data_IF_196577955303
#
_entry.id   IF_196577955303
#
_cell.length_a   1.000
_cell.length_b   1.000
_cell.length_c   1.000
_cell.angle_alpha   90.00
_cell.angle_beta   90.00
_cell.angle_gamma   90.00
#
_symmetry.space_group_name_H-M   'P 1'
#
loop_
_entity.id
_entity.type
_entity.pdbx_description
1 polymer ?
#
# COMPACT_ATOMS: atom_id res chain seq x y z
N UNK A 1 -29.73 6.50 6.51
CA UNK A 1 -28.44 5.60 6.72
C UNK A 1 -27.39 6.10 7.95
N UNK A 2 -27.87 4.76 9.28
CA UNK A 2 -27.00 5.18 10.43
C UNK A 2 -25.43 4.47 10.23
N UNK A 3 -24.88 5.26 9.76
CA UNK A 3 -23.59 4.79 9.84
C UNK A 3 -22.98 4.47 11.43
N UNK A 4 -23.01 3.85 11.64
CA UNK A 4 -22.75 3.17 13.19
C UNK A 4 -21.88 4.30 14.11
N UNK A 5 -22.12 5.00 15.09
CA UNK A 5 -21.23 5.97 15.81
C UNK A 5 -20.11 5.42 15.69
N UNK A 6 -19.72 4.30 16.29
CA UNK A 6 -18.15 3.83 16.34
C UNK A 6 -17.15 3.98 15.44
N UNK A 7 -18.27 3.52 14.10
CA UNK A 7 -17.60 3.31 12.51
C UNK A 7 -17.21 4.89 12.17
N UNK A 8 -18.21 5.48 12.75
CA UNK A 8 -17.87 7.12 12.05
C UNK A 8 -16.78 8.11 13.21
N UNK A 9 -16.98 7.57 14.51
CA UNK A 9 -15.38 7.65 15.17
C UNK A 9 -14.06 7.35 14.70
N UNK A 10 -13.83 5.97 14.40
CA UNK A 10 -13.15 5.24 13.68
C UNK A 10 -12.40 5.98 12.60
N UNK A 11 -13.24 6.22 11.48
CA UNK A 11 -12.66 6.97 9.97
C UNK A 11 -12.37 8.11 10.54
N UNK A 12 -13.14 9.22 11.17
CA UNK A 12 -12.49 10.67 11.87
C UNK A 12 -11.31 10.21 12.46
N UNK A 13 -11.07 9.69 13.51
CA UNK A 13 -9.48 9.39 13.68
C UNK A 13 -8.52 8.88 12.70
N UNK A 14 -8.68 7.90 11.44
CA UNK A 14 -7.89 7.62 10.33
C UNK A 14 -7.84 8.92 9.71
N UNK A 15 -8.99 9.72 9.40
CA UNK A 15 -8.51 10.92 8.80
C UNK A 15 -7.65 11.74 9.58
N UNK A 16 -7.74 11.95 10.14
CA UNK A 16 -7.24 13.09 11.30
C UNK A 16 -5.24 12.37 11.52
N UNK A 17 -5.09 10.99 11.63
CA UNK A 17 -4.21 10.74 11.86
C UNK A 17 -3.13 10.54 10.13
N UNK A 18 -3.90 10.66 8.90
CA UNK A 18 -3.36 10.81 7.85
C UNK A 18 -3.00 11.93 7.60
N UNK A 19 -3.93 13.02 7.85
CA UNK A 19 -3.76 14.22 7.61
C UNK A 19 -2.87 15.09 8.57
N UNK A 20 -2.33 14.65 9.58
CA UNK A 20 -1.37 15.16 10.38
C UNK A 20 0.12 14.21 9.50
N UNK A 21 0.39 12.99 9.60
CA UNK A 21 1.26 12.22 8.49
C UNK A 21 1.65 12.38 7.24
N UNK A 22 0.89 13.97 6.45
CA UNK A 22 1.19 14.27 4.95
C UNK A 22 1.57 15.47 5.18
N UNK A 23 1.57 16.39 6.20
CA UNK A 23 2.56 17.46 6.24
C UNK A 23 3.72 17.23 6.41
N UNK A 24 4.07 16.12 7.52
CA UNK A 24 5.46 15.67 7.48
C UNK A 24 5.68 15.03 6.26
N UNK A 25 5.29 14.19 5.75
CA UNK A 25 5.73 13.22 4.27
C UNK A 25 5.64 14.83 3.31
N UNK A 26 4.80 15.88 3.09
CA UNK A 26 5.47 17.10 2.40
C UNK A 26 5.99 17.48 2.48
N UNK A 27 6.73 17.42 3.40
CA UNK A 27 8.17 18.51 4.60
C UNK A 27 9.82 17.56 4.25
N UNK A 28 9.34 15.93 4.18
CA UNK A 28 10.21 14.98 3.90
C UNK A 28 11.46 15.44 2.83
N UNK A 29 12.42 15.38 2.92
CA UNK A 29 13.83 15.16 1.67
C UNK A 29 13.39 14.57 0.63
N UNK A 30 13.76 13.98 -0.55
CA UNK A 30 14.08 13.00 -1.50
C UNK A 30 14.31 11.90 -1.15
N UNK A 31 15.59 12.01 -0.56
CA UNK A 31 16.27 10.86 -0.19
C UNK A 31 15.12 9.50 0.52
N UNK A 32 14.69 10.65 2.15
CA UNK A 32 13.63 10.55 3.08
C UNK A 32 13.10 9.48 1.99
N UNK A 33 12.02 9.77 1.01
CA UNK A 33 11.06 9.41 0.60
C UNK A 33 11.38 8.06 -0.06
N UNK A 34 12.35 8.39 -0.85
CA UNK A 34 13.16 7.17 -1.56
C UNK A 34 13.68 6.01 -0.78
N UNK A 35 14.01 6.70 0.37
CA UNK A 35 14.67 5.45 1.43
C UNK A 35 13.12 4.71 1.94
N UNK A 36 12.28 5.47 2.52
CA UNK A 36 10.80 4.78 2.35
C UNK A 36 10.25 3.66 0.84
N UNK A 37 10.64 4.45 0.25
CA UNK A 37 10.15 3.62 -1.39
C UNK A 37 10.92 2.05 -1.35
N UNK A 38 12.16 2.15 -1.21
CA UNK A 38 12.98 0.99 -0.67
C UNK A 38 12.86 -0.07 -0.03
N UNK A 39 12.46 1.00 1.39
CA UNK A 39 12.34 0.05 2.64
C UNK A 39 10.88 -0.82 2.31
N UNK A 40 9.52 -0.23 2.05
CA UNK A 40 8.66 -0.79 1.29
C UNK A 40 8.71 -1.84 0.42
N UNK A 41 9.54 -1.95 -0.76
CA UNK A 41 9.69 -2.90 -1.34
C UNK A 41 10.69 -3.73 -0.77
N UNK A 42 11.69 -3.95 -0.30
CA UNK A 42 12.06 -4.87 0.78
C UNK A 42 11.40 -5.70 1.50
N UNK A 43 10.24 -5.09 2.23
CA UNK A 43 9.27 -5.44 2.91
C UNK A 43 8.40 -6.76 2.34
N UNK A 44 7.58 -5.78 1.35
CA UNK A 44 6.62 -6.82 0.49
C UNK A 44 7.45 -8.21 0.01
N UNK A 45 8.47 -8.22 -0.57
CA UNK A 45 9.68 -9.62 -0.71
C UNK A 45 9.57 -10.23 0.29
N UNK A 46 10.47 -9.54 2.00
CA UNK A 46 10.55 -10.19 3.16
C UNK A 46 9.18 -11.09 3.37
N UNK A 47 8.26 -10.59 3.53
CA UNK A 47 6.44 -10.95 3.63
C UNK A 47 5.98 -11.35 2.74
N UNK A 48 6.66 -11.78 1.53
CA UNK A 48 5.80 -12.65 0.22
C UNK A 48 4.86 -13.46 0.27
N UNK A 49 5.76 -14.47 1.81
CA UNK A 49 5.03 -16.14 1.74
C UNK A 49 3.81 -15.84 2.91
N UNK A 50 3.90 -15.41 3.45
CA UNK A 50 2.47 -14.72 4.32
C UNK A 50 1.85 -14.14 4.00
N UNK A 51 1.82 -12.87 2.89
CA UNK A 51 1.12 -12.69 2.18
C UNK A 51 0.30 -13.32 1.11
N UNK A 52 0.97 -14.41 0.22
CA UNK A 52 0.35 -15.19 -0.39
C UNK A 52 -0.13 -16.39 0.43
N UNK A 53 0.22 -16.37 1.65
CA UNK A 53 -0.82 -18.00 2.22
C UNK A 53 -1.91 -16.73 2.93
N UNK A 54 -2.06 -15.33 3.31
CA UNK A 54 -3.21 -14.86 3.16
C UNK A 54 -4.37 -14.66 2.24
N UNK A 55 -3.74 -14.25 0.76
CA UNK A 55 -4.20 -13.80 -0.52
C UNK A 55 -4.98 -15.30 -0.59
N UNK A 56 -4.86 -16.88 -0.75
CA UNK A 56 -5.18 -18.10 -0.70
C UNK A 56 -6.06 -18.24 -0.37
N UNK A 57 -6.15 -18.13 1.45
CA UNK A 57 -7.37 -17.86 2.30
C UNK A 57 -8.69 -16.85 1.59
N UNK A 58 -7.86 -15.88 0.93
CA UNK A 58 -9.07 -14.80 0.63
C UNK A 58 -9.38 -15.27 -0.33
N UNK A 59 -9.17 -15.70 -1.98
CA UNK A 59 -9.24 -16.34 -3.15
C UNK A 59 -10.38 -17.44 -2.25
N UNK A 60 -9.82 -18.72 -1.69
CA UNK A 60 -10.98 -19.94 -0.95
C UNK A 60 -12.55 -19.33 0.00
N UNK A 61 -11.91 -17.59 0.36
CA UNK A 61 -13.53 -17.25 1.01
C UNK A 61 -14.24 -16.58 -0.14
N UNK A 62 -13.91 -16.09 -1.32
CA UNK A 62 -13.83 -14.88 -2.16
C UNK A 62 -15.28 -15.86 -3.07
N UNK A 63 -16.51 -15.22 -3.31
CA UNK A 63 -17.54 -15.80 -4.37
C UNK A 63 -17.76 -14.74 -5.40
N UNK A 64 -17.24 -14.32 -5.94
CA UNK A 64 -16.59 -13.47 -6.76
C UNK A 64 -16.68 -14.02 -7.96
N UNK A 65 -16.60 -13.40 -8.83
CA UNK A 65 -16.78 -13.70 -10.61
C UNK A 65 -15.55 -13.93 -10.94
N UNK A 66 -14.89 -14.93 -11.82
CA UNK A 66 -13.70 -15.11 -12.25
C UNK A 66 -12.91 -13.92 -12.88
N UNK A 67 -13.33 -13.13 -13.40
CA UNK A 67 -12.70 -11.33 -13.35
C UNK A 67 -12.35 -11.00 -12.29
N UNK A 68 -12.99 -11.06 -11.24
CA UNK A 68 -12.49 -10.50 -10.01
C UNK A 68 -11.96 -11.27 -9.08
N UNK A 69 -11.68 -12.62 -9.13
CA UNK A 69 -11.23 -13.67 -8.91
C UNK A 69 -9.38 -13.34 -9.58
N UNK A 70 -9.38 -12.78 -10.48
CA UNK A 70 -7.77 -12.66 -11.27
C UNK A 70 -7.48 -11.50 -10.38
N UNK A 71 -8.27 -10.45 -10.19
CA UNK A 71 -7.74 -9.25 -9.74
C UNK A 71 -7.18 -9.31 -8.48
N UNK A 72 -8.22 -10.30 -7.74
CA UNK A 72 -7.93 -10.78 -6.55
C UNK A 72 -6.34 -11.64 -5.90
N UNK A 73 -5.97 -12.24 -7.33
CA UNK A 73 -5.35 -13.23 -6.88
C UNK A 73 -4.00 -12.36 -7.13
N UNK A 74 -2.96 -12.82 -5.93
CA UNK A 74 -1.35 -12.67 -5.95
C UNK A 74 -0.19 -13.84 -6.17
N UNK A 75 0.46 -13.65 -7.00
CA UNK A 75 1.30 -14.71 -7.36
C UNK A 75 3.00 -14.07 -7.20
N UNK A 76 4.42 -14.55 -6.89
CA UNK A 76 5.35 -14.27 -6.65
C UNK A 76 5.79 -13.37 -7.51
N UNK A 77 5.39 -13.48 -8.68
CA UNK A 77 5.83 -12.30 -9.91
C UNK A 77 4.71 -11.25 -9.92
N UNK A 78 3.73 -11.12 -9.25
CA UNK A 78 2.76 -9.72 -9.04
C UNK A 78 3.46 -9.35 -7.90
N UNK A 79 3.99 -9.80 -6.35
CA UNK A 79 4.90 -9.12 -5.74
C UNK A 79 6.04 -8.92 -5.93
N UNK A 80 6.93 -9.84 -6.96
CA UNK A 80 8.45 -8.88 -7.23
C UNK A 80 7.60 -7.54 -8.38
N UNK A 81 6.80 -7.44 -9.26
CA UNK A 81 6.20 -6.43 -9.46
C UNK A 81 6.02 -5.26 -9.01
N UNK A 82 4.62 -5.49 -7.83
CA UNK A 82 4.77 -4.19 -6.86
C UNK A 82 6.06 -3.95 -6.34
N UNK A 83 6.63 -4.79 -5.84
CA UNK A 83 8.05 -4.17 -4.85
C UNK A 83 9.17 -3.64 -6.05
N UNK A 84 9.06 -3.71 -7.39
CA UNK A 84 10.07 -3.68 -8.47
C UNK A 84 9.07 -1.89 -8.51
N UNK A 85 7.64 -1.83 -8.76
CA UNK A 85 7.21 -0.65 -9.33
C UNK A 85 7.60 0.77 -7.72
N UNK A 86 7.67 0.40 -6.78
CA UNK A 86 8.39 1.37 -5.52
C UNK A 86 9.74 1.90 -5.92
N UNK A 87 10.59 0.79 -6.53
CA UNK A 87 11.67 1.00 -6.64
C UNK A 87 12.26 2.18 -8.04
N UNK A 88 10.94 1.74 -8.87
CA UNK A 88 10.85 2.26 -10.13
C UNK A 88 10.56 4.09 -9.71
N UNK A 89 9.51 3.66 -9.02
CA UNK A 89 8.73 5.24 -8.54
C UNK A 89 10.35 6.01 -7.74
N UNK A 90 10.94 5.15 -6.69
CA UNK A 90 11.90 5.90 -5.95
C UNK A 90 13.12 6.37 -7.14
N UNK A 91 13.44 6.10 -8.24
CA UNK A 91 14.34 6.31 -9.30
C UNK A 91 14.00 7.59 -9.77
N UNK A 92 12.76 8.01 -10.38
CA UNK A 92 12.01 8.87 -10.43
C UNK A 92 12.33 10.34 -10.72
N UNK A 93 13.09 11.63 -10.71
CA UNK A 93 13.06 12.84 -10.50
C UNK A 93 11.96 12.55 -9.67
N UNK A 94 12.54 14.00 -8.13
CA UNK A 94 11.37 14.08 -7.27
C UNK A 94 10.34 15.50 -7.39
N UNK A 95 9.25 14.83 -7.72
CA UNK A 95 8.20 15.95 -7.90
C UNK A 95 8.03 17.07 -7.18
N UNK A 96 8.69 17.09 -5.71
CA UNK A 96 8.19 18.44 -4.55
C UNK A 96 9.02 19.17 -4.84
N UNK A 97 10.47 19.36 -5.54
CA UNK A 97 11.63 20.55 -5.72
C UNK A 97 11.30 21.20 -6.42
N UNK A 98 9.94 21.08 -7.45
CA UNK A 98 9.73 21.99 -8.74
C UNK A 98 9.36 23.43 -8.52
N UNK A 99 10.04 24.10 -7.77
CA UNK A 99 9.46 25.77 -7.00
C UNK A 99 10.35 26.71 -7.90
#
# INVERSE_FOLDING_TARGET
MHIDSDVSKHLRELAENARAASRTLARSTAEQRNAGLHAMAAALRAAAPDVLAANADDLAASRTNDAFRDRLTLTVPRMEAIAQGLEDIAALPDPLGRT
#
